data_IF_807687594729
#
_entry.id   IF_807687594729
#
_cell.length_a   1.000
_cell.length_b   1.000
_cell.length_c   1.000
_cell.angle_alpha   90.00
_cell.angle_beta   90.00
_cell.angle_gamma   90.00
#
_symmetry.space_group_name_H-M   'P 1'
#
loop_
_entity.id
_entity.type
_entity.pdbx_description
1 polymer ?
#
# COMPACT_ATOMS: atom_id res chain seq x y z
N UNK A 1 8.06 -7.49 24.26
CA UNK A 1 7.83 -6.88 23.28
C UNK A 1 7.85 -5.97 22.54
N UNK A 2 8.68 -5.78 21.70
CA UNK A 2 8.38 -4.14 20.60
C UNK A 2 7.27 -4.18 20.04
N UNK A 3 7.00 -2.52 20.02
CA UNK A 3 5.47 -2.40 19.67
C UNK A 3 6.30 -2.18 18.24
N UNK A 4 5.23 -2.57 17.32
CA UNK A 4 5.86 -2.06 15.72
C UNK A 4 4.76 -1.39 15.04
N UNK A 5 4.99 -0.26 14.65
CA UNK A 5 4.15 0.87 13.74
C UNK A 5 4.46 0.79 12.58
N UNK A 6 3.23 0.37 11.83
CA UNK A 6 3.29 0.16 10.46
C UNK A 6 2.82 1.57 9.43
N UNK A 7 3.43 2.57 9.31
CA UNK A 7 3.37 3.57 8.45
C UNK A 7 2.70 3.69 7.02
N UNK A 8 2.21 3.87 6.47
CA UNK A 8 1.07 4.06 4.89
C UNK A 8 0.49 5.12 4.77
N UNK A 9 0.31 5.79 3.55
CA UNK A 9 0.41 7.23 2.78
C UNK A 9 -1.42 7.05 3.51
N UNK A 10 -2.33 6.32 3.01
CA UNK A 10 -3.57 6.46 2.50
C UNK A 10 -4.43 5.06 3.81
N UNK A 11 -5.57 5.53 3.36
CA UNK A 11 -6.92 4.21 4.09
C UNK A 11 -6.93 3.00 3.44
N UNK A 12 -6.33 3.25 2.19
CA UNK A 12 -6.43 2.07 1.08
C UNK A 12 -4.85 1.55 1.39
N UNK A 13 -4.00 1.76 1.54
CA UNK A 13 -2.79 1.11 1.92
C UNK A 13 -3.33 0.01 3.32
N UNK A 14 -3.57 0.73 4.03
CA UNK A 14 -3.46 0.04 5.31
C UNK A 14 -4.66 -0.63 5.40
N UNK A 15 -5.62 -0.61 4.30
CA UNK A 15 -6.75 -2.10 4.03
C UNK A 15 -5.88 -2.47 3.39
N UNK A 16 -5.10 -2.35 2.52
CA UNK A 16 -4.40 -3.85 1.75
C UNK A 16 -3.30 -4.46 2.82
N UNK A 17 -2.74 -3.63 3.36
CA UNK A 17 -1.36 -4.70 4.76
C UNK A 17 -2.25 -5.14 5.64
N UNK A 18 -3.72 -4.85 6.12
CA UNK A 18 -4.25 -5.44 6.94
C UNK A 18 -4.97 -6.71 6.23
N UNK A 19 -4.75 -6.41 5.35
CA UNK A 19 -5.87 -7.91 4.35
C UNK A 19 -4.71 -8.96 4.00
N UNK A 20 -3.47 -8.39 3.66
CA UNK A 20 -2.43 -9.15 3.00
C UNK A 20 -1.84 -9.87 4.66
N UNK A 21 -1.58 -9.10 5.70
CA UNK A 21 -1.07 -9.89 7.27
C UNK A 21 -2.36 -10.61 7.38
N UNK A 22 -3.38 -10.31 7.43
CA UNK A 22 -4.23 -11.92 7.86
C UNK A 22 -4.55 -13.06 6.77
N UNK A 23 -4.40 -12.70 5.44
CA UNK A 23 -3.73 -14.00 4.32
C UNK A 23 -2.50 -14.54 4.90
N UNK A 24 -1.41 -14.15 5.40
CA UNK A 24 -0.58 -14.61 5.89
C UNK A 24 -0.17 -15.15 7.68
N UNK A 25 -1.80 -14.90 8.18
CA UNK A 25 -1.90 -15.78 9.03
C UNK A 25 -1.46 -14.74 10.50
N UNK A 26 -1.01 -13.43 10.52
CA UNK A 26 -0.55 -12.40 11.66
C UNK A 26 -1.95 -12.15 12.15
N UNK A 27 -1.95 -11.97 13.45
CA UNK A 27 -2.84 -11.26 14.71
C UNK A 27 -1.65 -10.35 14.75
N UNK A 28 -2.06 -9.01 13.95
CA UNK A 28 -1.75 -7.95 14.26
C UNK A 28 -1.50 -6.70 15.96
N UNK A 29 -2.69 -7.45 16.26
CA UNK A 29 -3.30 -7.00 17.70
C UNK A 29 -2.10 -7.80 18.50
N UNK A 30 -2.23 -9.14 18.64
CA UNK A 30 -1.61 -10.42 19.35
C UNK A 30 0.06 -10.39 19.30
N UNK A 31 0.41 -9.70 18.13
CA UNK A 31 2.04 -9.26 17.75
C UNK A 31 2.42 -7.88 17.50
N UNK A 32 1.34 -6.52 18.36
CA UNK A 32 1.79 -5.52 18.85
C UNK A 32 2.35 -4.73 17.61
N UNK A 33 1.37 -4.99 16.67
CA UNK A 33 1.68 -4.23 15.11
C UNK A 33 0.30 -3.35 14.99
N UNK A 34 0.46 -1.98 14.78
CA UNK A 34 -0.71 -1.29 14.62
C UNK A 34 -0.02 -0.68 13.22
N UNK A 35 -1.14 -0.74 12.11
CA UNK A 35 -1.13 0.21 10.98
C UNK A 35 -1.57 1.38 11.00
N UNK A 36 -0.85 2.55 10.76
CA UNK A 36 -1.46 3.87 10.86
C UNK A 36 -1.35 4.56 9.65
N UNK A 37 -2.47 5.14 8.95
CA UNK A 37 -2.30 6.35 8.20
C UNK A 37 -2.18 7.52 8.46
N UNK A 38 -1.16 7.74 7.30
CA UNK A 38 -0.36 9.46 7.65
C UNK A 38 -1.33 10.43 7.09
N UNK A 39 -2.07 10.38 6.06
CA UNK A 39 -2.66 11.40 5.36
C UNK A 39 -1.92 12.28 4.37
N UNK A 40 -0.93 11.30 3.66
CA UNK A 40 0.10 12.06 2.87
C UNK A 40 1.17 11.86 3.22
N UNK A 41 1.99 11.61 2.28
CA UNK A 41 3.38 11.53 2.51
C UNK A 41 4.59 12.30 3.20
N UNK A 42 4.28 13.97 2.83
CA UNK A 42 4.47 15.15 3.67
C UNK A 42 4.58 14.64 5.23
N UNK A 43 3.66 14.03 5.58
CA UNK A 43 3.59 13.81 7.01
C UNK A 43 4.65 13.09 7.89
N UNK A 44 5.19 12.52 7.19
CA UNK A 44 6.09 11.15 7.60
C UNK A 44 6.84 11.98 8.52
N UNK A 45 7.62 12.64 8.54
CA UNK A 45 8.40 13.45 9.81
C UNK A 45 7.74 13.60 11.29
N UNK A 46 6.44 13.76 11.30
CA UNK A 46 5.39 13.80 12.24
C UNK A 46 5.48 12.75 12.83
N UNK A 47 5.16 11.45 12.15
CA UNK A 47 4.87 10.20 12.50
C UNK A 47 5.75 9.58 13.23
N UNK A 48 7.07 9.88 12.55
CA UNK A 48 8.35 9.04 12.89
C UNK A 48 8.76 10.22 14.44
N UNK A 49 8.49 11.12 14.44
CA UNK A 49 8.94 12.00 15.70
C UNK A 49 7.52 11.40 16.97
N UNK A 50 6.40 10.71 16.64
CA UNK A 50 5.63 10.41 17.68
C UNK A 50 5.78 8.54 17.62
N UNK A 51 6.65 8.09 16.86
CA UNK A 51 6.35 7.02 17.10
C UNK A 51 7.67 6.39 16.91
N UNK A 52 8.95 6.83 16.73
CA UNK A 52 10.46 6.26 15.98
C UNK A 52 10.83 6.76 17.68
N UNK A 53 12.34 6.69 17.36
CA UNK A 53 13.19 7.09 18.77
C UNK A 53 13.00 7.74 19.51
N UNK A 54 12.75 8.85 19.40
CA UNK A 54 12.35 9.89 20.17
C UNK A 54 11.07 10.66 20.37
N UNK A 55 10.40 9.29 20.14
CA UNK A 55 8.99 9.59 20.71
C UNK A 55 8.17 8.33 21.35
N UNK A 56 7.45 7.18 20.98
CA UNK A 56 7.43 6.04 22.17
C UNK A 56 8.27 5.05 21.75
N UNK A 57 8.99 4.97 20.91
CA UNK A 57 10.37 4.72 20.65
C UNK A 57 9.78 2.73 20.15
N UNK A 58 8.85 2.72 18.98
CA UNK A 58 8.28 1.98 17.99
C UNK A 58 9.52 1.34 17.61
N UNK A 59 9.32 0.45 16.81
CA UNK A 59 9.48 0.23 15.47
C UNK A 59 8.68 0.51 14.43
N UNK A 60 9.79 1.01 13.96
CA UNK A 60 8.87 1.85 12.43
C UNK A 60 9.26 1.11 11.32
N UNK A 61 8.11 0.33 10.94
CA UNK A 61 7.81 0.34 9.25
C UNK A 61 7.19 1.27 8.36
N UNK A 62 7.54 0.86 6.98
CA UNK A 62 6.52 1.43 6.44
C UNK A 62 6.01 0.53 4.74
N UNK A 63 5.07 1.69 4.00
CA UNK A 63 5.37 1.95 2.80
C UNK A 63 5.28 3.16 1.84
N UNK A 64 5.99 3.71 0.47
CA UNK A 64 5.93 4.41 0.14
C UNK A 64 6.43 4.49 -1.53
N UNK A 65 5.68 5.73 -2.32
CA UNK A 65 6.08 5.31 -3.58
C UNK A 65 7.48 6.00 -4.38
N UNK A 66 8.06 5.48 -4.90
CA UNK A 66 8.62 6.01 -5.48
C UNK A 66 9.24 7.75 -5.60
N UNK A 67 8.32 8.48 -6.10
CA UNK A 67 8.45 9.94 -5.74
C UNK A 67 8.61 10.35 -5.14
N UNK A 68 8.65 9.90 -3.53
CA UNK A 68 8.43 9.72 -2.18
C UNK A 68 9.39 9.62 -1.45
N UNK A 69 10.82 8.56 -2.23
CA UNK A 69 12.06 7.70 -1.50
C UNK A 69 12.31 9.40 -0.89
N UNK A 70 12.92 10.32 -1.74
CA UNK A 70 13.80 11.23 -1.28
C UNK A 70 13.35 11.81 0.26
N UNK A 71 11.73 12.07 0.53
CA UNK A 71 11.30 12.80 1.29
C UNK A 71 11.24 12.10 2.61
N UNK A 72 10.87 10.30 2.58
CA UNK A 72 11.28 9.37 3.16
C UNK A 72 12.43 9.32 4.07
N UNK A 73 13.67 9.49 2.98
CA UNK A 73 14.76 9.18 3.06
C UNK A 73 15.22 10.07 4.09
N UNK A 74 15.18 11.12 3.73
CA UNK A 74 15.65 12.59 4.64
C UNK A 74 14.98 12.62 5.61
N UNK A 75 13.26 12.09 5.92
CA UNK A 75 13.07 12.07 7.24
C UNK A 75 13.79 11.39 8.09
N UNK A 76 13.32 9.95 7.88
CA UNK A 76 13.90 9.27 8.36
C UNK A 76 15.46 9.09 9.33
N UNK A 77 16.42 9.88 8.11
CA UNK A 77 17.83 10.15 8.64
C UNK A 77 17.42 11.51 9.91
N UNK A 78 17.03 12.39 9.79
CA UNK A 78 16.05 13.55 10.97
C UNK A 78 15.54 12.70 11.93
N UNK A 79 15.08 11.52 12.26
CA UNK A 79 14.31 10.74 13.38
C UNK A 79 15.22 9.75 14.11
N UNK A 80 16.57 9.81 13.23
CA UNK A 80 17.64 9.09 13.97
C UNK A 80 17.46 7.35 13.65
N UNK A 81 17.15 6.90 12.79
CA UNK A 81 16.45 5.73 12.29
C UNK A 81 17.77 5.65 11.33
N UNK A 82 18.70 5.84 11.37
CA UNK A 82 20.18 5.85 10.68
C UNK A 82 20.15 6.25 8.71
N UNK A 83 21.25 6.27 8.34
CA UNK A 83 21.30 6.69 6.85
C UNK A 83 21.89 5.06 5.95
N UNK A 84 21.15 5.20 4.56
CA UNK A 84 21.36 3.96 3.84
C UNK A 84 19.49 3.97 2.72
N UNK A 85 19.76 2.64 1.92
CA UNK A 85 18.41 2.14 1.27
C UNK A 85 17.35 2.07 2.22
N UNK A 86 15.95 2.85 1.88
CA UNK A 86 15.10 2.60 2.57
C UNK A 86 14.31 1.27 2.58
N UNK A 87 15.02 0.30 2.19
CA UNK A 87 14.39 -0.99 2.81
C UNK A 87 15.16 -1.52 4.31
N UNK A 88 16.60 -1.36 4.15
CA UNK A 88 17.51 -1.68 5.54
C UNK A 88 16.76 -1.03 6.33
N UNK A 89 16.10 0.06 6.53
CA UNK A 89 15.66 0.81 7.72
C UNK A 89 13.93 0.54 7.65
N UNK A 90 13.58 -1.00 6.93
CA UNK A 90 12.13 -1.07 7.32
C UNK A 90 11.05 -0.41 6.47
N UNK A 91 11.59 0.22 5.30
CA UNK A 91 10.61 0.78 4.48
C UNK A 91 10.68 0.79 3.00
N UNK A 92 9.75 -0.16 2.65
CA UNK A 92 9.92 -0.34 1.38
C UNK A 92 8.59 0.39 0.27
N UNK A 93 9.05 0.32 -1.04
CA UNK A 93 9.12 1.47 -1.86
C UNK A 93 7.96 0.46 -3.36
N UNK A 94 6.76 1.15 -3.51
CA UNK A 94 6.31 0.97 -4.83
C UNK A 94 6.92 1.28 -5.88
N UNK A 95 6.61 1.30 -7.18
CA UNK A 95 7.13 1.73 -8.09
C UNK A 95 6.37 2.53 -8.84
N UNK A 96 4.92 2.90 -8.68
CA UNK A 96 4.57 3.78 -8.82
C UNK A 96 3.36 4.26 -7.80
N UNK A 97 2.59 3.16 -7.12
CA UNK A 97 1.04 3.10 -6.14
C UNK A 97 1.25 1.70 -6.12
N UNK A 98 0.58 1.82 -5.16
CA UNK A 98 0.29 -0.14 -4.12
C UNK A 98 -0.86 -0.04 -5.15
N UNK A 99 -1.72 0.40 -5.75
CA UNK A 99 -2.70 -0.33 -6.81
C UNK A 99 -2.18 -0.65 -7.68
N UNK A 100 -0.88 0.06 -8.42
CA UNK A 100 -0.25 -0.72 -10.01
C UNK A 100 0.59 -1.80 -9.75
N UNK A 101 1.18 -1.78 -8.10
CA UNK A 101 1.57 -3.06 -7.53
C UNK A 101 0.60 -4.27 -7.73
N UNK A 102 -0.81 -4.17 -7.15
CA UNK A 102 -1.24 -4.99 -7.17
C UNK A 102 -2.09 -5.45 -8.34
N UNK A 103 -2.35 -4.39 -9.72
CA UNK A 103 -2.74 -4.65 -10.71
C UNK A 103 -1.44 -5.59 -11.21
N UNK A 104 -0.54 -4.95 -11.08
CA UNK A 104 0.38 -6.05 -12.40
C UNK A 104 0.74 -7.53 -11.89
N UNK A 105 0.86 -7.77 -10.16
CA UNK A 105 1.04 -8.97 -9.94
C UNK A 105 -0.25 -9.81 -9.85
N UNK A 106 -2.17 -9.43 -9.97
CA UNK A 106 -3.00 -9.44 -10.69
C UNK A 106 -3.36 -10.16 -11.81
N UNK A 107 -2.92 -9.17 -12.86
CA UNK A 107 -2.86 -8.98 -14.37
C UNK A 107 -4.14 -8.44 -14.19
N UNK A 108 -4.45 -8.08 -15.51
CA UNK A 108 -5.97 -7.45 -16.11
C UNK A 108 -7.03 -8.27 -15.96
N UNK A 109 -6.81 -9.44 -16.72
CA UNK A 109 -8.11 -10.54 -16.38
C UNK A 109 -8.40 -10.38 -14.74
N UNK A 110 -7.43 -10.36 -14.14
CA UNK A 110 -7.84 -11.30 -12.38
C UNK A 110 -8.62 -9.82 -11.35
N UNK A 111 -8.42 -8.41 -12.23
CA UNK A 111 -8.39 -6.94 -11.74
C UNK A 111 -9.76 -7.18 -12.38
N UNK A 112 -10.32 -7.60 -13.88
CA UNK A 112 -11.54 -7.58 -13.95
C UNK A 112 -12.93 -8.30 -13.21
N UNK A 113 -12.40 -9.53 -13.17
CA UNK A 113 -12.59 -10.88 -12.48
C UNK A 113 -13.30 -9.65 -11.10
N UNK A 114 -12.42 -9.53 -10.31
CA UNK A 114 -12.62 -8.90 -9.26
C UNK A 114 -13.69 -7.39 -9.31
N UNK A 115 -13.89 -6.53 -10.49
CA UNK A 115 -14.85 -5.70 -11.03
C UNK A 115 -16.30 -5.88 -10.96
N UNK A 116 -16.22 -7.32 -11.65
CA UNK A 116 -17.15 -8.02 -12.13
C UNK A 116 -18.17 -8.62 -11.23
N UNK A 117 -16.77 -9.50 -9.66
CA UNK A 117 -17.47 -9.79 -8.71
C UNK A 117 -18.29 -9.15 -8.17
N UNK A 118 -17.85 -7.70 -7.87
CA UNK A 118 -18.56 -6.37 -7.53
C UNK A 118 -19.43 -6.09 -7.74
N UNK A 119 -19.67 -6.27 -9.13
CA UNK A 119 -21.24 -6.54 -10.06
C UNK A 119 -20.87 -4.90 -11.24
N UNK A 120 -19.20 -4.52 -10.99
CA UNK A 120 -19.32 -2.85 -11.48
C UNK A 120 -19.15 -3.48 -12.86
N UNK A 121 -18.63 -4.23 -13.69
CA UNK A 121 -18.22 -4.36 -15.40
C UNK A 121 -18.45 -3.66 -15.69
N UNK A 122 -20.23 -3.54 -15.59
CA UNK A 122 -21.17 -2.31 -16.70
C UNK A 122 -20.27 -0.93 -16.56
N UNK A 123 -20.02 -0.47 -15.69
CA UNK A 123 -19.31 0.94 -15.02
C UNK A 123 -18.39 0.73 -15.50
N UNK A 124 -17.48 -0.03 -15.60
CA UNK A 124 -15.92 0.31 -16.16
C UNK A 124 -16.17 0.03 -17.68
N UNK A 125 -17.21 -0.75 -18.30
CA UNK A 125 -17.13 -0.76 -19.57
C UNK A 125 -17.96 0.56 -20.37
N UNK A 126 -18.61 1.17 -19.34
CA UNK A 126 -18.96 3.13 -19.95
C UNK A 126 -18.00 4.09 -19.54
N UNK A 127 -16.92 3.70 -18.48
CA UNK A 127 -15.67 4.33 -18.53
C UNK A 127 -15.22 4.48 -19.64
N UNK A 128 -14.45 2.72 -20.19
CA UNK A 128 -13.90 2.63 -21.77
C UNK A 128 -14.19 3.62 -22.36
N UNK A 129 -15.47 3.83 -22.89
CA UNK A 129 -16.63 4.60 -24.05
C UNK A 129 -16.13 6.22 -23.51
N UNK A 130 -15.32 6.82 -22.53
CA UNK A 130 -14.87 7.53 -22.42
C UNK A 130 -13.84 8.45 -23.69
N UNK A 131 -14.44 9.95 -24.29
CA UNK A 131 -13.72 10.12 -25.12
C UNK A 131 -12.27 10.55 -24.25
N UNK A 132 -11.61 10.52 -23.41
CA UNK A 132 -10.42 10.79 -22.70
C UNK A 132 -9.44 9.56 -22.34
N UNK A 133 -10.47 8.29 -22.43
CA UNK A 133 -10.03 6.85 -22.12
C UNK A 133 -9.84 6.27 -23.27
N UNK A 134 -10.73 6.08 -24.05
CA UNK A 134 -11.10 5.14 -24.82
C UNK A 134 -9.84 4.14 -26.26
N UNK A 135 -8.68 5.87 -25.59
CA UNK A 135 -7.88 5.13 -26.63
C UNK A 135 -6.52 4.98 -25.80
N UNK A 136 -6.88 5.31 -24.69
CA UNK A 136 -5.62 4.61 -23.57
C UNK A 136 -5.73 3.22 -23.45
N UNK A 137 -4.29 2.67 -22.63
CA UNK A 137 -4.84 1.58 -22.29
C UNK A 137 -5.17 0.89 -20.66
N UNK A 138 -5.44 -0.35 -21.40
CA UNK A 138 -6.57 -0.58 -20.29
C UNK A 138 -5.81 -0.21 -18.90
N UNK A 139 -4.69 -0.55 -18.49
CA UNK A 139 -4.24 -0.47 -17.77
C UNK A 139 -4.63 1.16 -17.07
N UNK A 140 -4.45 1.95 -18.15
CA UNK A 140 -4.72 3.92 -17.38
C UNK A 140 -6.12 3.56 -17.62
N UNK A 141 -6.83 2.92 -18.07
CA UNK A 141 -8.37 2.90 -17.99
C UNK A 141 -8.89 2.43 -16.22
N UNK A 142 -8.37 1.19 -15.69
CA UNK A 142 -8.24 0.77 -14.91
C UNK A 142 -7.87 1.53 -13.63
N UNK A 143 -6.53 2.16 -13.83
CA UNK A 143 -6.22 3.42 -12.61
C UNK A 143 -7.09 4.58 -12.94
N UNK A 144 -7.52 4.63 -13.72
CA UNK A 144 -9.22 6.07 -13.68
C UNK A 144 -10.21 5.65 -12.94
N UNK A 145 -10.36 4.33 -13.22
CA UNK A 145 -11.51 3.56 -12.33
C UNK A 145 -11.40 3.40 -11.03
N UNK A 146 -10.02 3.19 -10.36
CA UNK A 146 -9.48 3.26 -9.12
C UNK A 146 -9.78 4.68 -8.59
N UNK A 147 -9.24 5.30 -9.36
CA UNK A 147 -8.85 6.89 -8.90
C UNK A 147 -10.18 8.23 -9.10
N UNK A 148 -10.53 7.45 -10.21
CA UNK A 148 -11.90 8.05 -10.54
C UNK A 148 -13.07 8.40 -9.78
N UNK A 149 -13.28 7.54 -8.85
CA UNK A 149 -14.49 7.87 -8.04
C UNK A 149 -13.92 7.95 -6.67
N UNK A 150 -14.40 8.93 -5.76
CA UNK A 150 -14.00 9.07 -4.59
C UNK A 150 -14.28 7.65 -3.87
N UNK A 151 -13.42 7.00 -2.71
CA UNK A 151 -13.28 6.32 -2.48
C UNK A 151 -13.02 4.52 -3.05
N UNK A 152 -13.07 4.52 -4.14
CA UNK A 152 -13.02 3.13 -4.81
C UNK A 152 -11.60 2.51 -4.53
N UNK A 153 -10.58 3.35 -4.56
CA UNK A 153 -9.02 2.98 -4.22
C UNK A 153 -9.22 2.59 -2.75
N UNK A 154 -10.10 2.98 -1.69
CA UNK A 154 -10.29 2.34 -0.60
C UNK A 154 -10.95 1.01 -0.65
N UNK A 155 -12.19 1.27 -1.02
CA UNK A 155 -13.18 -0.21 -1.64
C UNK A 155 -12.13 -1.47 -2.42
N UNK A 156 -11.36 -1.04 -2.84
CA UNK A 156 -11.03 -2.14 -3.58
C UNK A 156 -9.73 -3.14 -3.62
N UNK A 157 -8.77 -2.16 -2.89
CA UNK A 157 -7.29 -2.20 -1.77
C UNK A 157 -7.81 -3.80 -1.59
N UNK A 158 -8.52 -4.09 -0.55
CA UNK A 158 -8.51 -4.95 0.02
C UNK A 158 -8.75 -6.30 -0.96
N UNK A 159 -9.85 -5.62 -1.64
CA UNK A 159 -10.86 -6.81 -2.71
C UNK A 159 -9.12 -7.46 -3.73
N UNK A 160 -8.24 -6.64 -3.95
CA UNK A 160 -7.65 -6.45 -5.01
C UNK A 160 -6.71 -7.51 -4.58
N UNK A 161 -5.79 -7.33 -2.94
CA UNK A 161 -5.40 -8.24 -2.33
C UNK A 161 -5.92 -10.08 -2.20
N UNK A 162 -7.08 -10.12 -1.68
CA UNK A 162 -8.04 -11.03 -1.59
C UNK A 162 -8.16 -12.05 -2.78
N UNK A 163 -7.91 -11.24 -3.96
CA UNK A 163 -7.69 -11.75 -5.42
C UNK A 163 -6.62 -12.58 -5.43
N UNK A 164 -5.04 -11.98 -5.02
CA UNK A 164 -4.06 -12.64 -5.59
C UNK A 164 -3.81 -13.69 -5.42
N UNK A 165 -3.25 -14.72 -6.00
CA UNK A 165 -2.66 -16.14 -5.59
C UNK A 165 -1.88 -16.10 -4.62
N UNK A 166 -1.99 -17.82 -4.01
CA UNK A 166 -1.03 -17.60 -3.01
C UNK A 166 0.35 -17.59 -3.13
N UNK A 167 0.80 -17.02 -1.98
CA UNK A 167 2.33 -17.20 -2.41
C UNK A 167 2.84 -15.75 -3.52
N UNK A 168 1.37 -14.57 -4.07
CA UNK A 168 2.16 -13.99 -4.84
C UNK A 168 1.24 -12.35 -4.83
N UNK A 169 1.97 -12.13 -3.94
CA UNK A 169 1.57 -10.81 -3.05
C UNK A 169 3.12 -9.56 -4.10
N UNK A 170 2.74 -8.41 -4.30
CA UNK A 170 3.72 -7.58 -5.26
C UNK A 170 5.12 -7.35 -4.14
N UNK A 171 6.35 -7.47 -4.66
CA UNK A 171 7.13 -7.22 -3.61
C UNK A 171 7.63 -6.21 -2.65
N UNK A 172 7.06 -5.01 -2.48
CA UNK A 172 7.25 -3.97 -1.68
C UNK A 172 6.10 -4.70 -0.17
N UNK A 173 4.86 -4.88 -0.49
CA UNK A 173 3.82 -5.45 -0.05
C UNK A 173 4.53 -6.81 1.09
N UNK A 174 5.11 -7.67 -0.23
CA UNK A 174 5.47 -8.83 0.59
C UNK A 174 6.91 -9.19 1.91
N UNK A 175 7.52 -7.97 1.09
CA UNK A 175 8.60 -7.51 1.98
C UNK A 175 8.26 -7.11 3.29
N UNK A 176 7.36 -6.12 3.33
CA UNK A 176 6.71 -5.55 4.56
C UNK A 176 6.18 -6.63 5.49
N UNK A 177 5.28 -7.67 5.07
CA UNK A 177 4.87 -8.70 5.97
C UNK A 177 5.91 -9.54 6.34
N UNK A 178 7.02 -9.93 5.38
CA UNK A 178 8.15 -10.29 6.14
C UNK A 178 8.58 -9.92 7.27
N UNK A 179 8.88 -8.62 7.19
CA UNK A 179 9.60 -7.59 8.23
C UNK A 179 8.64 -7.68 9.44
N UNK A 180 7.48 -7.75 9.49
CA UNK A 180 6.77 -8.37 10.82
C UNK A 180 6.87 -9.05 11.71
N UNK A 181 7.74 -10.46 11.09
CA UNK A 181 8.67 -11.00 12.52
C UNK A 181 9.81 -10.75 12.95
N UNK A 182 9.90 -10.33 14.16
CA UNK A 182 10.50 -10.14 15.29
C UNK A 182 12.32 -10.30 15.01
#
# INVERSE_FOLDING_TARGET
MQTTTVLVEGESDRLAVEALAHRFGHDLTRQGITVVEMGGATNIGRFLARYGPHGAGHRVLGLCDAGEEAIFARALDQAGLGTGPLPSRGFFVCHADLEEELLQCLGIDGVLKVIEDQGELASFRLLQRQPALREESIVAQLRRFFGGRGGNKIRYAPLLVAALPAGHAPPPLASLIAAFAP
#
